data_IF_440913444241
#
_entry.id   IF_440913444241
#
_cell.length_a   1.000
_cell.length_b   1.000
_cell.length_c   1.000
_cell.angle_alpha   90.00
_cell.angle_beta   90.00
_cell.angle_gamma   90.00
#
_symmetry.space_group_name_H-M   'P 1'
#
loop_
_entity.id
_entity.type
_entity.pdbx_description
1 polymer ?
#
# COMPACT_ATOMS: atom_id res chain seq x y z
N UNK A 1 -61.63 -44.59 -7.00
CA UNK A 1 -60.30 -43.46 -7.62
C UNK A 1 -60.59 -42.72 -7.18
N UNK A 2 -60.30 -42.29 -5.74
CA UNK A 2 -60.16 -40.66 -5.15
C UNK A 2 -59.23 -40.32 -5.96
N UNK A 3 -58.92 -39.43 -6.90
CA UNK A 3 -58.06 -38.48 -7.33
C UNK A 3 -57.42 -37.40 -6.26
N UNK A 4 -56.33 -37.32 -5.57
CA UNK A 4 -56.22 -36.18 -4.34
C UNK A 4 -55.34 -35.19 -5.60
N UNK A 5 -56.19 -33.58 -5.45
CA UNK A 5 -55.32 -32.88 -6.47
C UNK A 5 -54.59 -32.24 -5.37
N UNK A 6 -53.20 -31.88 -5.70
CA UNK A 6 -52.11 -31.43 -4.71
C UNK A 6 -51.60 -30.44 -5.27
N UNK A 7 -52.37 -29.27 -4.94
CA UNK A 7 -51.96 -27.35 -4.30
C UNK A 7 -51.02 -27.48 -4.48
N UNK A 8 -49.89 -27.58 -5.77
CA UNK A 8 -48.35 -26.92 -5.69
C UNK A 8 -48.48 -25.59 -5.50
N UNK A 9 -48.15 -24.83 -4.35
CA UNK A 9 -48.13 -23.17 -3.68
C UNK A 9 -46.60 -23.11 -4.44
N UNK A 10 -46.53 -22.78 -5.34
CA UNK A 10 -45.28 -21.84 -5.91
C UNK A 10 -45.22 -20.73 -5.09
N UNK A 11 -44.30 -20.63 -4.29
CA UNK A 11 -43.62 -18.96 -3.34
C UNK A 11 -43.09 -18.47 -4.76
N UNK A 12 -43.56 -17.43 -5.74
CA UNK A 12 -42.63 -16.76 -5.93
C UNK A 12 -42.16 -15.71 -5.26
N UNK A 13 -40.72 -16.27 -4.43
CA UNK A 13 -40.15 -15.52 -3.70
C UNK A 13 -39.62 -14.20 -4.55
N UNK A 14 -39.99 -13.42 -4.42
CA UNK A 14 -39.19 -12.12 -4.63
C UNK A 14 -37.78 -11.24 -4.05
N UNK A 15 -37.11 -11.71 -4.94
CA UNK A 15 -35.62 -11.59 -4.67
C UNK A 15 -35.97 -10.13 -4.94
N UNK A 16 -35.76 -9.48 -3.52
CA UNK A 16 -35.52 -8.11 -3.28
C UNK A 16 -33.81 -7.67 -3.79
N UNK A 17 -33.54 -7.10 -4.62
CA UNK A 17 -32.05 -6.76 -5.25
C UNK A 17 -31.63 -6.13 -3.68
N UNK A 18 -30.10 -6.42 -3.16
CA UNK A 18 -29.68 -5.26 -2.48
C UNK A 18 -29.35 -4.25 -2.70
N UNK A 19 -29.92 -3.03 -1.78
CA UNK A 19 -29.53 -1.27 -2.28
C UNK A 19 -28.48 -0.86 -1.39
N UNK A 20 -27.35 -0.65 -1.83
CA UNK A 20 -26.78 -0.10 -1.35
C UNK A 20 -27.24 1.25 0.00
N UNK A 21 -26.62 1.35 1.01
CA UNK A 21 -26.78 2.35 1.52
C UNK A 21 -26.45 3.74 1.24
N UNK A 22 -26.46 4.92 2.12
CA UNK A 22 -26.19 6.26 1.58
C UNK A 22 -24.72 5.87 2.37
N UNK A 23 -23.77 6.39 1.71
CA UNK A 23 -22.61 6.34 2.34
C UNK A 23 -22.30 7.79 3.51
N UNK A 24 -22.16 7.54 4.56
CA UNK A 24 -22.22 8.44 6.06
C UNK A 24 -20.45 9.13 5.93
N UNK A 25 -20.17 10.20 5.42
CA UNK A 25 -19.21 10.80 5.74
C UNK A 25 -18.71 11.71 7.05
N UNK A 26 -17.64 11.60 7.67
CA UNK A 26 -17.38 12.50 9.47
C UNK A 26 -16.19 12.95 8.77
N UNK A 27 -15.91 13.96 9.98
CA UNK A 27 -14.63 14.16 10.49
C UNK A 27 -13.68 14.74 11.51
N UNK A 28 -13.74 13.19 12.03
CA UNK A 28 -13.83 12.96 13.47
C UNK A 28 -12.15 13.88 14.23
N UNK A 29 -11.19 13.55 13.22
CA UNK A 29 -10.06 14.49 14.04
C UNK A 29 -9.34 15.58 13.05
N UNK A 30 -8.65 16.57 13.44
CA UNK A 30 -8.11 17.63 12.95
C UNK A 30 -7.38 16.84 11.44
N UNK A 31 -7.21 15.45 10.98
CA UNK A 31 -6.72 14.93 10.05
C UNK A 31 -7.85 13.87 9.27
N UNK A 32 -7.39 13.74 7.77
CA UNK A 32 -8.32 13.14 7.08
C UNK A 32 -10.21 13.15 7.57
N UNK A 33 -10.89 11.49 6.98
CA UNK A 33 -12.32 11.65 7.30
C UNK A 33 -12.26 10.15 7.27
N UNK A 34 -13.70 9.96 7.59
CA UNK A 34 -14.12 8.21 7.47
C UNK A 34 -15.76 8.27 6.39
N UNK A 35 -15.49 7.08 5.61
CA UNK A 35 -16.67 7.40 5.03
C UNK A 35 -17.37 5.66 5.31
N UNK A 36 -18.67 5.55 6.01
CA UNK A 36 -19.30 4.31 6.11
C UNK A 36 -20.76 4.39 5.49
N UNK A 37 -20.57 2.67 5.55
CA UNK A 37 -22.36 2.13 5.53
C UNK A 37 -22.46 1.35 6.82
N UNK A 38 -24.04 1.03 7.35
CA UNK A 38 -24.17 -0.01 8.19
C UNK A 38 -24.04 -1.54 7.75
N UNK A 39 -23.41 -1.99 8.78
CA UNK A 39 -23.63 -3.46 8.15
C UNK A 39 -24.81 -3.91 7.95
N UNK A 40 -24.66 -5.16 6.78
CA UNK A 40 -26.05 -5.89 6.88
C UNK A 40 -25.84 -7.06 6.95
N UNK A 41 -26.78 -8.21 7.39
CA UNK A 41 -26.37 -9.53 7.42
C UNK A 41 -26.61 -9.89 6.01
N UNK A 42 -25.40 -10.78 5.61
CA UNK A 42 -25.05 -10.88 4.31
C UNK A 42 -24.21 -9.78 3.54
N UNK A 43 -23.60 -9.11 4.34
CA UNK A 43 -22.76 -8.28 3.40
C UNK A 43 -21.28 -8.72 3.63
N UNK A 44 -20.46 -8.49 2.75
CA UNK A 44 -19.34 -9.79 2.74
C UNK A 44 -18.11 -8.81 2.67
N UNK A 45 -18.22 -7.23 1.94
CA UNK A 45 -17.04 -6.44 1.24
C UNK A 45 -17.80 -5.24 1.09
N UNK A 46 -17.28 -3.97 1.34
CA UNK A 46 -17.70 -2.55 1.33
C UNK A 46 -16.44 -1.91 0.86
N UNK A 47 -16.04 -1.54 -0.60
CA UNK A 47 -14.71 -1.31 -1.28
C UNK A 47 -14.97 0.24 -1.99
N UNK A 48 -14.77 1.32 -1.31
CA UNK A 48 -14.78 2.80 -1.32
C UNK A 48 -13.47 3.44 -2.14
N UNK A 49 -13.86 3.91 -2.93
CA UNK A 49 -12.77 4.87 -4.09
C UNK A 49 -13.22 5.88 -4.08
N UNK A 50 -12.36 7.02 -3.85
CA UNK A 50 -12.69 8.47 -3.94
C UNK A 50 -11.20 9.88 -4.56
N UNK A 51 -12.03 10.47 -5.20
CA UNK A 51 -10.89 11.45 -5.93
C UNK A 51 -11.50 12.50 -5.66
N UNK A 52 -10.32 13.73 -5.54
CA UNK A 52 -10.88 15.33 -4.80
C UNK A 52 -11.20 16.39 -6.43
N UNK A 53 -11.96 17.01 -6.16
CA UNK A 53 -12.44 18.32 -7.21
C UNK A 53 -12.42 17.43 -8.83
N UNK A 54 -12.57 16.33 -9.19
CA UNK A 54 -12.32 15.86 -10.47
C UNK A 54 -13.23 14.96 -10.01
N UNK A 55 -14.49 14.68 -10.97
CA UNK A 55 -15.03 13.79 -11.54
C UNK A 55 -14.43 12.04 -12.11
N UNK A 56 -14.59 11.36 -11.80
CA UNK A 56 -14.40 9.58 -12.24
C UNK A 56 -14.72 9.79 -13.95
N UNK A 57 -13.73 9.50 -14.68
CA UNK A 57 -14.23 9.07 -16.12
C UNK A 57 -14.63 8.08 -16.40
N UNK A 58 -13.86 6.75 -15.27
CA UNK A 58 -13.94 5.15 -15.57
C UNK A 58 -13.82 4.81 -13.89
N UNK A 59 -14.49 3.44 -13.93
CA UNK A 59 -14.33 2.89 -12.78
C UNK A 59 -12.49 3.17 -12.34
N UNK A 60 -11.47 4.24 -11.94
CA UNK A 60 -10.29 4.44 -11.88
C UNK A 60 -10.49 4.25 -9.98
N UNK A 61 -9.27 3.47 -10.00
CA UNK A 61 -9.04 3.87 -7.94
C UNK A 61 -9.17 4.49 -7.39
N UNK A 62 -9.01 5.77 -7.70
CA UNK A 62 -9.11 7.38 -7.03
C UNK A 62 -7.80 7.45 -6.20
N UNK A 63 -8.15 8.69 -5.37
CA UNK A 63 -7.10 9.33 -4.06
C UNK A 63 -7.17 8.51 -3.38
N UNK A 64 -8.08 7.71 -2.95
CA UNK A 64 -8.86 7.49 -1.48
C UNK A 64 -9.30 5.83 -1.93
N UNK A 65 -8.80 4.80 -1.19
CA UNK A 65 -9.41 4.03 -2.05
C UNK A 65 -8.75 2.62 -0.70
N UNK A 66 -9.65 1.93 -0.65
CA UNK A 66 -9.33 0.51 0.15
C UNK A 66 -10.84 -0.03 0.08
N UNK A 67 -10.34 -1.60 0.19
CA UNK A 67 -11.84 -3.00 0.36
C UNK A 67 -11.78 -3.54 2.00
N UNK A 68 -13.04 -2.99 2.35
CA UNK A 68 -13.03 -3.28 3.21
C UNK A 68 -13.64 -4.37 3.86
N UNK A 69 -13.05 -5.73 4.38
CA UNK A 69 -13.51 -6.88 4.37
C UNK A 69 -14.43 -7.49 5.51
N UNK A 70 -14.37 -6.45 7.09
CA UNK A 70 -14.71 -6.37 8.53
C UNK A 70 -15.49 -5.09 8.56
N UNK A 71 -16.57 -5.21 9.46
CA UNK A 71 -17.12 -4.03 9.74
C UNK A 71 -16.08 -3.83 11.43
N UNK A 72 -16.30 -2.38 11.36
CA UNK A 72 -15.94 -2.18 12.77
C UNK A 72 -16.64 -2.32 13.96
N UNK A 73 -15.97 -1.70 15.38
CA UNK A 73 -16.95 -2.40 16.32
C UNK A 73 -18.23 -2.01 16.66
N UNK A 74 -18.75 -0.55 15.91
CA UNK A 74 -20.12 0.19 15.87
C UNK A 74 -21.03 -0.69 14.96
N UNK A 75 -20.56 -1.82 13.94
CA UNK A 75 -21.39 -2.24 12.99
C UNK A 75 -21.79 -1.34 11.66
N UNK A 76 -20.29 -0.59 11.53
CA UNK A 76 -20.25 -0.30 10.22
C UNK A 76 -18.95 -0.14 9.47
N UNK A 77 -19.21 -0.56 8.20
CA UNK A 77 -18.57 -0.79 6.83
C UNK A 77 -17.47 0.71 6.88
N UNK A 78 -16.52 1.08 7.40
CA UNK A 78 -15.71 2.04 7.35
C UNK A 78 -14.37 2.27 7.11
N UNK A 79 -14.07 3.12 6.14
CA UNK A 79 -13.33 3.41 5.11
C UNK A 79 -12.45 4.97 6.36
N UNK A 80 -11.51 4.52 6.81
CA UNK A 80 -10.45 6.05 7.85
C UNK A 80 -9.45 6.48 7.38
N UNK A 81 -8.92 7.89 6.86
CA UNK A 81 -8.09 8.23 6.54
C UNK A 81 -7.09 8.59 7.49
N UNK A 82 -5.99 9.09 7.36
CA UNK A 82 -5.41 10.04 8.46
C UNK A 82 -4.64 11.03 7.26
N UNK A 83 -4.84 11.08 6.11
CA UNK A 83 -4.55 11.53 5.02
C UNK A 83 -4.53 13.51 5.78
N UNK A 84 -3.70 14.58 5.04
CA UNK A 84 -4.08 15.65 5.91
C UNK A 84 -5.89 16.35 5.48
N UNK A 85 -5.89 17.07 6.20
CA UNK A 85 -7.71 17.68 6.46
C UNK A 85 -7.55 18.12 5.49
N UNK A 86 -8.98 17.57 4.90
CA UNK A 86 -9.46 18.34 3.26
C UNK A 86 -10.03 19.91 4.16
N UNK A 87 -9.73 20.49 2.92
CA UNK A 87 -10.37 22.01 3.55
C UNK A 87 -12.04 22.17 3.11
N UNK A 88 -12.74 22.97 3.92
CA UNK A 88 -14.24 23.21 3.94
C UNK A 88 -14.43 23.23 2.20
N UNK A 89 -15.76 22.83 1.67
CA UNK A 89 -15.81 22.96 -0.13
C UNK A 89 -15.15 22.14 -0.93
N UNK A 90 -13.83 21.54 -0.67
CA UNK A 90 -13.48 20.44 -1.52
C UNK A 90 -14.57 19.13 -2.07
N UNK A 91 -14.96 18.82 -2.70
CA UNK A 91 -15.69 18.19 -3.60
C UNK A 91 -15.09 16.42 -3.45
N UNK A 92 -15.44 15.58 -2.66
CA UNK A 92 -15.00 13.87 -2.62
C UNK A 92 -16.32 13.11 -3.96
N UNK A 93 -15.40 13.08 -5.44
CA UNK A 93 -16.44 12.26 -6.32
C UNK A 93 -15.80 10.85 -5.45
N UNK A 94 -17.11 9.90 -5.54
CA UNK A 94 -16.63 8.61 -4.98
C UNK A 94 -18.02 7.65 -5.97
N UNK A 95 -17.35 6.24 -5.89
CA UNK A 95 -18.19 5.17 -5.93
C UNK A 95 -17.73 4.00 -4.90
N UNK A 96 -18.59 3.34 -4.93
CA UNK A 96 -18.69 2.45 -3.97
C UNK A 96 -18.41 0.69 -4.51
N UNK A 97 -18.55 -0.47 -4.40
CA UNK A 97 -18.58 -1.58 -5.05
C UNK A 97 -18.87 -2.48 -2.92
N UNK A 98 -19.69 -3.38 -3.03
CA UNK A 98 -20.37 -3.64 -2.14
C UNK A 98 -20.44 -5.24 -2.79
N UNK A 99 -20.12 -6.32 -2.06
CA UNK A 99 -19.93 -7.70 -1.92
C UNK A 99 -21.15 -8.55 -0.94
N UNK A 100 -22.59 -8.52 -1.64
CA UNK A 100 -23.58 -9.26 -1.03
C UNK A 100 -23.87 -10.34 -1.43
N UNK A 101 -24.27 -11.47 0.03
CA UNK A 101 -24.77 -12.92 -0.55
C UNK A 101 -23.73 -12.94 -1.72
N UNK A 102 -22.76 -12.95 -1.70
CA UNK A 102 -21.81 -13.47 -3.19
C UNK A 102 -21.95 -12.39 -4.52
N UNK A 103 -23.11 -11.65 -4.22
CA UNK A 103 -23.70 -10.79 -5.45
C UNK A 103 -22.42 -9.47 -5.59
N UNK A 104 -22.44 -8.69 -6.46
CA UNK A 104 -21.76 -7.26 -6.50
C UNK A 104 -22.60 -6.45 -6.88
N UNK A 105 -22.55 -5.22 -6.30
CA UNK A 105 -23.30 -3.97 -6.76
C UNK A 105 -22.48 -2.56 -6.33
N UNK A 106 -23.09 -1.87 -6.94
CA UNK A 106 -22.02 -0.43 -7.28
C UNK A 106 -23.06 0.36 -7.32
N UNK A 107 -22.70 1.38 -6.63
CA UNK A 107 -23.15 2.92 -6.57
C UNK A 107 -21.70 3.76 -6.88
N UNK A 108 -22.08 4.31 -8.22
CA UNK A 108 -21.83 5.49 -9.11
C UNK A 108 -21.89 6.30 -9.16
N UNK A 109 -20.82 7.53 -9.32
CA UNK A 109 -21.32 8.72 -10.03
C UNK A 109 -21.91 9.76 -8.49
N UNK A 110 -21.27 9.26 -7.65
CA UNK A 110 -21.54 10.31 -6.60
C UNK A 110 -20.53 11.32 -6.28
N UNK A 111 -21.26 12.06 -4.76
CA UNK A 111 -20.09 13.43 -4.47
C UNK A 111 -20.75 13.93 -2.83
N UNK A 112 -19.34 14.09 -2.36
CA UNK A 112 -19.74 14.40 -1.13
C UNK A 112 -18.99 15.91 -0.71
N UNK A 113 -19.69 17.03 -0.25
CA UNK A 113 -19.00 18.67 -0.08
C UNK A 113 -18.07 17.96 1.47
N UNK A 114 -17.16 18.78 1.23
CA UNK A 114 -16.73 18.75 2.84
C UNK A 114 -16.82 19.96 3.38
N UNK A 115 -17.40 19.64 4.34
CA UNK A 115 -18.02 20.86 5.03
C UNK A 115 -17.75 19.81 6.57
N UNK A 116 -16.47 20.88 7.51
CA UNK A 116 -15.87 20.67 8.91
C UNK A 116 -16.96 21.69 9.41
N UNK A 117 -17.90 21.52 10.35
CA UNK A 117 -18.25 22.46 11.36
C UNK A 117 -17.27 22.22 12.54
N UNK A 118 -16.82 23.29 12.91
CA UNK A 118 -16.24 23.72 14.03
C UNK A 118 -16.78 22.47 15.44
N UNK A 119 -16.49 21.83 15.74
CA UNK A 119 -16.29 20.85 16.65
C UNK A 119 -16.11 21.95 17.91
N UNK A 120 -17.66 22.49 18.94
CA UNK A 120 -17.39 23.35 19.38
C UNK A 120 -16.66 22.47 20.80
N UNK A 121 -15.58 22.81 20.78
CA UNK A 121 -15.04 22.45 22.53
C UNK A 121 -15.76 21.96 23.49
N UNK A 122 -16.15 21.17 24.32
CA UNK A 122 -16.48 21.06 24.91
C UNK A 122 -15.73 22.21 26.28
N UNK A 123 -16.01 22.74 26.94
CA UNK A 123 -15.67 23.76 28.07
C UNK A 123 -14.51 22.60 28.52
N UNK A 124 -13.43 22.38 28.79
CA UNK A 124 -12.63 22.21 30.24
C UNK A 124 -12.58 22.86 30.89
N UNK A 125 -13.66 22.78 31.81
CA UNK A 125 -13.20 23.94 32.98
C UNK A 125 -11.75 23.28 33.72
N UNK A 126 -11.22 24.33 33.76
CA UNK A 126 -9.62 25.10 34.52
C UNK A 126 -9.91 24.78 35.65
N UNK A 127 -10.37 23.95 36.65
CA UNK A 127 -9.96 23.72 37.83
C UNK A 127 -7.94 23.70 37.56
N UNK A 128 -7.67 24.52 38.50
CA UNK A 128 -6.17 24.50 38.57
C UNK A 128 -6.09 23.08 40.16
N UNK A 129 -5.67 22.14 39.87
CA UNK A 129 -4.94 20.98 40.93
C UNK A 129 -3.64 21.10 40.31
N UNK A 130 -2.89 21.67 41.08
CA UNK A 130 -1.26 21.43 40.69
C UNK A 130 -1.18 19.80 40.70
N UNK A 131 -1.13 18.93 39.47
CA UNK A 131 -0.62 17.74 39.22
C UNK A 131 0.71 17.37 39.00
N UNK A 132 1.58 17.02 40.01
CA UNK A 132 3.18 16.52 39.84
C UNK A 132 3.20 16.30 38.40
N UNK A 133 3.55 16.54 37.43
CA UNK A 133 4.68 15.57 36.38
C UNK A 133 5.15 14.79 36.07
N UNK A 134 4.34 13.24 35.86
CA UNK A 134 4.51 12.32 35.58
C UNK A 134 4.46 12.00 34.19
N UNK A 135 5.66 12.31 33.47
CA UNK A 135 5.99 11.58 32.29
C UNK A 135 5.51 10.53 32.02
N UNK A 136 4.72 10.03 31.26
CA UNK A 136 4.24 8.33 30.80
C UNK A 136 5.17 7.66 30.87
N UNK A 137 5.42 6.40 32.06
CA UNK A 137 6.42 5.71 32.13
C UNK A 137 6.79 4.91 30.89
N UNK A 138 8.18 5.73 30.22
CA UNK A 138 8.99 4.84 28.85
C UNK A 138 9.15 3.94 29.05
N UNK A 139 8.65 2.08 28.77
CA UNK A 139 8.69 1.50 29.09
C UNK A 139 9.96 0.98 28.64
N UNK A 140 11.08 0.15 29.51
CA UNK A 140 12.61 -0.33 29.27
C UNK A 140 12.19 -1.33 27.81
N UNK A 141 13.30 -1.09 27.10
CA UNK A 141 13.56 -1.87 25.60
C UNK A 141 15.07 -2.27 25.36
N UNK A 142 15.13 -3.47 25.17
CA UNK A 142 16.69 -3.69 24.80
C UNK A 142 16.80 -2.96 23.45
N UNK A 143 15.97 -2.06 22.57
CA UNK A 143 16.01 -1.91 21.44
C UNK A 143 16.66 -0.67 21.57
N UNK A 144 18.18 -0.61 21.00
CA UNK A 144 18.57 0.62 19.86
C UNK A 144 18.53 1.40 18.68
N UNK A 145 18.40 2.11 18.26
CA UNK A 145 18.37 2.66 17.33
C UNK A 145 19.96 3.22 16.89
N UNK A 146 19.91 3.69 15.50
CA UNK A 146 21.19 4.60 14.35
C UNK A 146 22.21 4.67 15.34
N UNK A 147 23.07 3.09 16.49
CA UNK A 147 24.24 2.63 17.34
C UNK A 147 24.44 3.51 18.19
N UNK A 148 23.09 2.90 19.02
CA UNK A 148 22.91 3.20 20.42
C UNK A 148 21.76 4.47 20.98
N UNK A 149 20.91 5.09 19.79
CA UNK A 149 19.85 5.88 20.69
C UNK A 149 18.84 5.22 21.38
N UNK A 150 18.40 5.28 22.23
CA UNK A 150 17.37 4.33 23.30
C UNK A 150 16.13 4.68 22.86
N UNK A 151 15.01 4.20 22.88
CA UNK A 151 13.51 4.15 22.70
C UNK A 151 12.75 3.52 24.34
N UNK A 152 11.59 4.23 23.51
CA UNK A 152 10.89 3.04 24.27
C UNK A 152 10.10 1.93 24.15
N UNK A 153 9.85 1.12 24.66
CA UNK A 153 9.32 -0.32 23.99
C UNK A 153 7.73 0.27 23.54
N UNK A 154 7.25 -0.57 22.53
CA UNK A 154 6.25 0.01 21.67
C UNK A 154 6.40 1.20 20.68
N UNK A 155 6.82 1.97 21.20
CA UNK A 155 7.17 3.01 20.12
C UNK A 155 7.95 3.01 18.66
N UNK A 156 6.64 3.49 17.52
CA UNK A 156 7.13 3.58 16.54
C UNK A 156 8.50 4.46 15.83
N UNK A 157 9.80 4.09 15.46
CA UNK A 157 10.90 4.10 15.47
C UNK A 157 11.05 4.53 14.11
N UNK A 158 10.04 3.90 13.01
CA UNK A 158 10.02 4.17 11.64
C UNK A 158 9.49 4.04 10.95
N UNK A 159 8.95 4.64 10.06
CA UNK A 159 7.86 4.88 9.10
C UNK A 159 8.18 5.54 7.92
N UNK A 160 7.64 5.16 6.96
CA UNK A 160 7.74 5.34 5.37
C UNK A 160 6.52 5.40 4.48
N UNK A 161 5.78 5.74 4.42
CA UNK A 161 4.64 5.80 3.57
C UNK A 161 4.39 6.37 2.13
N UNK A 162 5.89 6.38 1.52
CA UNK A 162 6.25 7.44 0.38
C UNK A 162 5.45 8.52 -0.14
N UNK A 163 4.18 9.52 0.69
CA UNK A 163 4.11 10.31 0.42
C UNK A 163 4.08 11.66 0.34
N UNK A 164 5.81 12.13 0.91
CA UNK A 164 6.49 12.38 0.44
C UNK A 164 6.99 12.78 -1.45
N UNK A 165 6.75 12.27 -1.75
CA UNK A 165 7.22 11.46 -3.22
C UNK A 165 8.86 11.76 -3.29
N UNK A 166 9.70 11.77 -2.48
CA UNK A 166 11.30 11.40 -1.96
C UNK A 166 11.42 10.08 -1.39
N UNK A 167 12.66 9.54 -1.69
CA UNK A 167 12.93 8.13 -1.22
C UNK A 167 14.39 8.95 -0.46
N UNK A 168 14.78 10.10 -0.40
CA UNK A 168 15.36 10.86 0.26
C UNK A 168 14.69 11.42 1.67
N UNK A 169 15.53 11.10 2.77
CA UNK A 169 16.46 11.08 3.47
C UNK A 169 16.60 9.19 3.60
N UNK A 170 15.46 8.81 3.61
CA UNK A 170 15.38 7.52 4.26
C UNK A 170 15.31 6.77 3.36
N UNK A 171 16.05 6.32 2.70
CA UNK A 171 15.65 5.25 1.32
C UNK A 171 17.03 5.70 0.49
N UNK A 172 17.94 5.13 0.07
CA UNK A 172 19.19 4.88 -1.21
C UNK A 172 18.87 3.85 -2.13
N UNK A 173 19.22 4.22 -3.16
CA UNK A 173 19.62 3.19 -4.08
C UNK A 173 20.62 2.14 -3.89
N UNK A 174 20.88 0.60 -4.04
CA UNK A 174 21.72 0.02 -4.42
C UNK A 174 22.07 -0.39 -5.61
N UNK A 175 23.03 -0.24 -6.01
CA UNK A 175 23.41 0.07 -7.67
C UNK A 175 24.28 -1.06 -7.81
N UNK A 176 24.51 -2.29 -7.90
CA UNK A 176 24.99 -3.21 -8.20
C UNK A 176 24.90 -5.15 -9.18
N UNK A 177 25.69 -5.64 -9.65
CA UNK A 177 25.41 -6.94 -10.11
C UNK A 177 25.51 -7.85 -8.83
N UNK A 178 24.36 -8.48 -8.79
CA UNK A 178 24.72 -9.77 -7.58
C UNK A 178 25.81 -10.73 -8.33
N UNK A 179 26.46 -11.33 -7.60
CA UNK A 179 27.62 -12.05 -7.62
C UNK A 179 26.75 -13.62 -8.47
N UNK A 180 27.40 -14.30 -9.17
CA UNK A 180 26.36 -15.20 -9.80
C UNK A 180 26.70 -16.67 -8.88
N UNK A 181 26.13 -16.62 -7.35
CA UNK A 181 26.17 -17.63 -6.51
C UNK A 181 25.01 -18.74 -6.73
N UNK A 182 24.96 -19.58 -5.96
CA UNK A 182 23.82 -20.67 -5.70
C UNK A 182 22.53 -19.86 -5.29
N UNK A 183 22.31 -18.49 -4.84
CA UNK A 183 21.23 -17.47 -4.84
C UNK A 183 21.36 -16.35 -5.79
N UNK A 184 22.27 -16.35 -6.74
CA UNK A 184 21.96 -15.14 -7.60
C UNK A 184 20.87 -15.01 -8.31
N UNK A 185 20.15 -13.95 -8.45
CA UNK A 185 19.27 -13.42 -9.09
C UNK A 185 19.65 -12.87 -10.47
N UNK A 186 19.24 -13.26 -11.29
CA UNK A 186 19.92 -12.72 -12.80
C UNK A 186 19.32 -11.21 -13.34
N UNK A 187 19.36 -10.73 -12.54
CA UNK A 187 19.33 -8.89 -12.39
C UNK A 187 20.70 -8.07 -12.40
N UNK A 188 20.27 -6.85 -12.57
CA UNK A 188 21.30 -5.79 -12.28
C UNK A 188 20.28 -4.66 -11.30
N UNK A 189 20.70 -4.46 -10.52
CA UNK A 189 19.81 -3.71 -9.32
C UNK A 189 21.01 -1.96 -10.17
N UNK A 190 20.12 -1.56 -10.11
CA UNK A 190 19.98 -0.10 -10.99
C UNK A 190 19.44 1.44 -10.27
N UNK A 191 19.76 2.31 -10.17
CA UNK A 191 19.03 3.87 -10.22
C UNK A 191 18.60 4.41 -11.05
N UNK A 192 17.44 3.68 -12.00
CA UNK A 192 16.63 3.89 -13.36
C UNK A 192 15.30 4.53 -12.71
N UNK A 193 14.79 5.90 -13.23
CA UNK A 193 13.00 6.07 -13.15
C UNK A 193 12.64 5.19 -13.66
N UNK A 194 12.76 4.14 -14.43
CA UNK A 194 11.98 3.45 -14.57
C UNK A 194 11.52 2.17 -14.18
N UNK A 195 12.58 1.55 -13.35
CA UNK A 195 12.31 0.26 -12.43
C UNK A 195 12.38 1.18 -10.92
N UNK A 196 12.36 2.04 -10.42
CA UNK A 196 11.49 2.51 -9.07
C UNK A 196 11.57 4.08 -9.11
N UNK A 197 10.36 4.04 -8.81
CA UNK A 197 9.72 5.77 -8.92
C UNK A 197 8.48 5.36 -7.96
N UNK A 198 8.14 6.78 -7.22
CA UNK A 198 6.97 6.82 -6.50
C UNK A 198 5.50 7.31 -7.44
N UNK A 199 4.41 6.32 -7.03
CA UNK A 199 3.11 6.93 -7.43
C UNK A 199 2.03 7.13 -6.27
N UNK A 200 1.20 8.11 -6.58
CA UNK A 200 0.08 8.08 -5.56
C UNK A 200 0.58 7.57 -3.97
N UNK A 201 1.51 8.11 -3.59
CA UNK A 201 1.64 7.77 -2.36
C UNK A 201 2.46 6.17 -2.14
N UNK A 202 2.80 5.70 -3.13
CA UNK A 202 3.43 4.42 -2.99
C UNK A 202 4.57 4.19 -3.96
N UNK A 203 5.48 3.14 -3.37
CA UNK A 203 6.93 2.66 -4.14
C UNK A 203 6.57 1.85 -4.93
N UNK A 204 6.86 2.08 -6.07
CA UNK A 204 6.32 1.43 -7.35
C UNK A 204 7.83 0.70 -7.95
N UNK A 205 8.46 -0.50 -7.49
CA UNK A 205 9.41 -1.38 -8.49
C UNK A 205 8.89 -2.34 -9.60
N UNK A 206 9.33 -1.69 -10.58
CA UNK A 206 9.10 -2.55 -12.27
C UNK A 206 10.00 -3.33 -12.64
N UNK A 207 10.71 -4.24 -12.90
CA UNK A 207 11.98 -5.06 -13.60
C UNK A 207 11.55 -4.73 -15.25
N UNK A 208 12.24 -4.15 -15.43
CA UNK A 208 12.42 -4.45 -17.28
C UNK A 208 13.48 -5.34 -17.78
N UNK A 209 13.57 -5.97 -18.82
CA UNK A 209 14.29 -6.14 -19.89
C UNK A 209 15.59 -5.42 -20.32
N UNK A 210 16.72 -5.47 -19.91
CA UNK A 210 18.13 -5.26 -20.36
C UNK A 210 17.84 -4.87 -21.92
N UNK A 211 17.20 -5.31 -22.78
CA UNK A 211 16.87 -5.18 -24.30
C UNK A 211 15.92 -4.05 -24.13
N UNK A 212 15.16 -3.62 -23.16
CA UNK A 212 14.72 -2.10 -23.62
C UNK A 212 15.22 -0.74 -23.72
N UNK A 213 16.36 -1.44 -23.07
CA UNK A 213 17.78 0.15 -23.64
C UNK A 213 18.26 -0.77 -25.19
N UNK A 214 18.46 0.69 -25.83
CA UNK A 214 19.31 0.53 -27.38
C UNK A 214 20.34 0.02 -27.30
N UNK A 215 21.14 0.57 -26.30
CA UNK A 215 22.43 -0.57 -25.64
C UNK A 215 22.76 -2.02 -26.33
N UNK A 216 21.20 -2.35 -26.22
CA UNK A 216 21.21 -4.26 -25.69
C UNK A 216 20.01 -4.93 -26.57
N UNK A 217 20.82 -5.92 -26.89
CA UNK A 217 20.17 -6.61 -27.41
C UNK A 217 20.52 -8.67 -26.91
N UNK A 218 19.85 -9.20 -27.75
CA UNK A 218 20.09 -10.55 -27.10
C UNK A 218 21.22 -11.35 -27.90
N UNK A 219 22.38 -10.46 -28.47
CA UNK A 219 24.00 -11.02 -28.97
C UNK A 219 24.87 -10.40 -27.57
N UNK A 220 24.52 -8.73 -27.28
CA UNK A 220 24.87 -8.00 -26.75
C UNK A 220 25.00 -8.66 -24.99
N UNK A 221 23.87 -9.50 -24.73
CA UNK A 221 23.19 -10.03 -23.81
C UNK A 221 24.80 -11.48 -23.28
N UNK A 222 25.03 -11.86 -24.52
CA UNK A 222 26.02 -13.31 -24.50
C UNK A 222 27.49 -12.93 -24.77
N UNK A 223 27.56 -12.05 -25.75
CA UNK A 223 28.86 -11.47 -25.71
C UNK A 223 29.56 -9.67 -25.42
N UNK A 224 28.42 -8.84 -25.00
CA UNK A 224 28.60 -7.43 -24.27
C UNK A 224 29.40 -7.40 -22.94
N UNK A 225 29.44 -6.20 -22.39
CA UNK A 225 29.34 -5.70 -21.14
C UNK A 225 28.71 -4.82 -20.55
N UNK A 226 28.53 -5.06 -19.34
CA UNK A 226 27.63 -3.93 -18.76
C UNK A 226 28.80 -3.41 -17.49
N UNK A 227 28.33 -2.40 -16.89
CA UNK A 227 29.61 -1.10 -16.14
C UNK A 227 27.87 -0.49 -15.79
N UNK A 228 27.94 -0.66 -14.50
CA UNK A 228 26.59 0.34 -14.03
C UNK A 228 27.44 1.22 -13.15
N UNK A 229 26.62 2.84 -14.18
CA UNK A 229 27.18 4.38 -13.61
C UNK A 229 26.39 4.18 -11.44
N UNK A 230 27.40 5.00 -10.89
CA UNK A 230 27.27 5.02 -9.32
C UNK A 230 27.24 3.94 -8.90
N UNK A 231 27.81 2.96 -8.96
CA UNK A 231 27.72 1.41 -8.50
C UNK A 231 28.31 1.53 -6.79
N UNK A 232 27.34 1.00 -6.07
CA UNK A 232 27.63 1.22 -4.75
C UNK A 232 27.55 -0.28 -4.27
N UNK A 233 28.41 -0.99 -4.92
CA UNK A 233 28.75 -2.33 -4.19
C UNK A 233 28.72 -2.51 -2.44
N UNK A 234 28.49 -3.35 -1.73
CA UNK A 234 28.85 -3.20 -0.55
C UNK A 234 30.28 -4.35 0.06
N UNK A 235 30.56 -4.93 -1.15
CA UNK A 235 31.97 -5.62 -0.96
C UNK A 235 33.36 -5.22 -1.90
N UNK A 236 32.95 -4.41 -2.50
CA UNK A 236 34.17 -3.49 -3.44
C UNK A 236 34.58 -4.45 -4.37
N UNK A 237 33.65 -5.70 -4.32
CA UNK A 237 34.39 -6.73 -5.98
C UNK A 237 33.57 -6.08 -7.06
N UNK A 238 34.84 -5.90 -7.98
CA UNK A 238 34.52 -5.00 -8.90
C UNK A 238 33.61 -6.08 -9.88
N UNK A 239 32.98 -6.90 -9.77
CA UNK A 239 32.41 -8.14 -10.32
C UNK A 239 31.06 -7.23 -10.36
N UNK A 240 30.85 -6.81 -9.24
CA UNK A 240 29.33 -6.46 -8.65
C UNK A 240 29.21 -5.25 -9.21
N UNK A 241 29.89 -4.61 -10.31
CA UNK A 241 29.67 -2.85 -10.95
C UNK A 241 29.67 -3.01 -12.36
N UNK A 242 30.78 -4.30 -12.46
CA UNK A 242 30.48 -4.66 -14.39
C UNK A 242 31.10 -6.45 -14.55
N UNK A 243 30.37 -6.51 -15.79
CA UNK A 243 30.11 -7.79 -16.13
C UNK A 243 30.23 -7.81 -17.42
N UNK A 244 31.34 -8.83 -17.81
CA UNK A 244 31.40 -9.35 -19.26
C UNK A 244 31.14 -10.66 -18.99
N UNK A 245 30.21 -10.90 -20.49
CA UNK A 245 29.95 -11.84 -21.12
C UNK A 245 31.21 -12.67 -21.50
N UNK A 246 31.28 -14.08 -21.19
CA UNK A 246 31.84 -15.05 -21.66
C UNK A 246 31.88 -16.41 -21.17
N UNK A 247 31.53 -17.48 -21.98
CA UNK A 247 31.97 -18.68 -22.04
C UNK A 247 30.39 -19.31 -21.51
N UNK A 248 29.87 -19.32 -20.30
CA UNK A 248 28.67 -19.75 -19.82
C UNK A 248 28.02 -19.11 -19.06
N UNK A 249 28.99 -17.86 -19.00
CA UNK A 249 27.88 -16.28 -18.60
C UNK A 249 27.71 -15.36 -19.33
N UNK A 250 26.19 -14.68 -18.79
CA UNK A 250 25.54 -13.89 -19.60
C UNK A 250 25.55 -12.91 -18.87
N UNK A 251 25.12 -11.50 -19.33
CA UNK A 251 24.77 -10.53 -18.98
C UNK A 251 23.33 -10.48 -18.07
N UNK A 252 23.05 -9.96 -16.93
CA UNK A 252 21.90 -9.58 -16.09
C UNK A 252 20.36 -9.40 -17.05
N UNK A 253 19.54 -10.44 -17.88
CA UNK A 253 18.66 -9.96 -18.47
C UNK A 253 17.80 -9.03 -17.84
N UNK A 254 17.76 -9.02 -16.49
CA UNK A 254 16.73 -7.87 -15.78
C UNK A 254 17.21 -7.08 -15.41
N UNK A 255 16.92 -5.75 -15.04
CA UNK A 255 16.93 -4.47 -14.83
C UNK A 255 16.19 -4.24 -13.37
N UNK A 256 16.35 -3.83 -12.12
CA UNK A 256 15.15 -3.80 -11.51
C UNK A 256 15.57 -2.83 -10.46
N UNK A 257 15.62 -2.71 -9.51
CA UNK A 257 15.80 -1.47 -8.49
C UNK A 257 15.67 -2.05 -6.76
N UNK A 258 16.73 -1.63 -6.40
CA UNK A 258 16.88 -2.45 -4.99
C UNK A 258 17.24 -0.86 -4.07
N UNK A 259 16.50 -0.80 -2.95
CA UNK A 259 16.03 0.40 -2.08
C UNK A 259 16.86 -0.64 -0.21
N UNK A 260 17.79 0.51 0.49
CA UNK A 260 18.03 0.13 1.58
C UNK A 260 17.67 1.33 2.51
N UNK A 261 18.15 1.41 3.91
CA UNK A 261 18.45 2.42 4.71
C UNK A 261 19.61 2.25 5.00
N UNK A 262 21.12 1.62 4.75
CA UNK A 262 22.16 1.69 5.37
C UNK A 262 22.60 2.44 6.49
N UNK A 263 22.03 3.47 5.92
CA UNK A 263 23.20 5.39 6.39
C UNK A 263 22.48 6.05 6.82
N UNK A 264 21.13 5.48 6.96
CA UNK A 264 20.30 6.26 7.56
C UNK A 264 19.19 5.91 9.05
N UNK A 265 18.99 4.50 8.61
CA UNK A 265 18.05 3.94 9.81
C UNK A 265 18.84 2.36 9.86
N UNK A 266 18.99 1.96 11.30
CA UNK A 266 18.85 0.94 11.87
C UNK A 266 18.58 0.36 13.11
N UNK A 267 18.21 -0.95 13.40
CA UNK A 267 17.79 -0.59 14.75
C UNK A 267 18.01 -2.14 15.44
N UNK A 268 17.97 -2.65 16.33
CA UNK A 268 18.36 -3.97 16.82
C UNK A 268 16.82 -4.96 17.10
N UNK A 269 16.28 -4.18 17.40
CA UNK A 269 14.78 -5.24 17.90
C UNK A 269 14.05 -4.86 17.62
N UNK A 270 12.80 -5.49 17.25
CA UNK A 270 11.99 -4.54 16.80
C UNK A 270 10.73 -5.56 15.90
N UNK A 271 9.35 -4.83 15.60
CA UNK A 271 8.34 -5.49 14.89
C UNK A 271 8.18 -4.62 13.30
N UNK A 272 8.48 -5.21 12.16
CA UNK A 272 8.31 -4.45 10.78
C UNK A 272 7.19 -5.08 10.20
N UNK A 273 6.55 -4.04 9.73
CA UNK A 273 4.91 -4.69 9.03
C UNK A 273 5.23 -3.55 7.62
N UNK A 274 4.86 -4.75 6.90
CA UNK A 274 5.40 -3.62 5.57
C UNK A 274 3.93 -4.10 4.81
N UNK A 275 2.99 -3.04 4.10
CA UNK A 275 2.07 -3.22 3.00
C UNK A 275 2.28 -3.24 1.84
N UNK A 276 2.61 -4.22 1.17
CA UNK A 276 3.12 -4.31 -0.47
C UNK A 276 2.46 -5.02 -0.72
N UNK A 277 2.18 -5.14 -2.33
CA UNK A 277 1.66 -6.35 -3.23
C UNK A 277 2.01 -7.25 -3.64
N UNK A 278 2.14 -8.03 -4.26
CA UNK A 278 2.87 -9.23 -4.67
C UNK A 278 3.06 -9.24 -6.06
N UNK A 279 4.71 -9.12 -6.11
CA UNK A 279 4.72 -9.29 -7.54
C UNK A 279 4.18 -9.89 -8.48
N UNK A 280 3.73 -9.27 -9.95
CA UNK A 280 3.13 -10.28 -10.71
C UNK A 280 4.17 -10.58 -11.99
N UNK A 281 4.00 -12.11 -12.44
CA UNK A 281 5.35 -12.37 -13.13
C UNK A 281 5.94 -13.67 -13.25
N UNK A 282 6.34 -13.99 -14.30
CA UNK A 282 7.09 -15.67 -14.08
C UNK A 282 8.25 -15.31 -13.71
N UNK A 283 8.85 -16.84 -12.61
CA UNK A 283 10.04 -16.56 -12.04
C UNK A 283 10.53 -15.57 -11.33
N UNK A 284 9.14 -15.12 -10.33
CA UNK A 284 9.23 -13.95 -9.71
C UNK A 284 8.91 -14.44 -7.91
N UNK A 285 10.35 -14.20 -7.03
CA UNK A 285 9.94 -14.43 -5.47
C UNK A 285 9.67 -13.26 -4.74
N UNK A 286 8.49 -13.25 -3.90
CA UNK A 286 7.87 -14.06 -3.41
C UNK A 286 6.43 -14.58 -4.13
N UNK A 287 6.39 -15.97 -4.59
CA UNK A 287 5.01 -16.44 -5.32
C UNK A 287 3.98 -17.05 -4.32
N UNK A 288 2.78 -16.55 -4.94
CA UNK A 288 1.48 -16.93 -4.23
C UNK A 288 1.53 -18.21 -4.80
N UNK A 289 1.32 -19.60 -4.14
CA UNK A 289 0.75 -20.93 -5.19
C UNK A 289 -0.39 -20.71 -4.66
N UNK A 290 -1.46 -20.30 -5.39
CA UNK A 290 -2.25 -20.72 -5.34
C UNK A 290 -2.97 -21.65 -6.01
N UNK A 291 -3.31 -22.71 -5.44
CA UNK A 291 -3.95 -24.28 -6.21
C UNK A 291 -5.31 -23.58 -6.30
N UNK A 292 -5.36 -23.40 -7.95
CA UNK A 292 -7.16 -23.68 -8.21
C UNK A 292 -7.41 -24.96 -7.57
#
# INVERSE_FOLDING_TARGET
>A
MRSIWGLLLLFLGQTVAYTIPTVRFEYPTMRGFRASIPDTPGLQMFAFHARLNKPFEQFEEGDYTEDITVPDEEGRWTYDTNKPALPNGTIIYYWVYVQFANEGYWLTDKKHTVIRTKATAAPRTTTTKPTTTTVPPCPATLTTLNGGQSTCAGKLIFEDTFELGSFAPKWQHEVRIPLDTDSAEFVSYQNLPENSYIAAGRLVIVPTLVTQSADYNDERIRTGELTLAGCTSPTNNPYECQRKAARSTILPPVVSAKLNTKHHFRFRYGRVEIRAKLPKGDWIFPRKHTHN
#
